data_IF_963849862157
#
_entry.id   IF_963849862157
#
_cell.length_a   1.000
_cell.length_b   1.000
_cell.length_c   1.000
_cell.angle_alpha   90.00
_cell.angle_beta   90.00
_cell.angle_gamma   90.00
#
_symmetry.space_group_name_H-M   'P 1'
#
loop_
_entity.id
_entity.type
_entity.pdbx_description
1 polymer ?
#
# COMPACT_ATOMS: atom_id res chain seq x y z
N UNK A 1 -1.18 -11.18 -8.81
CA UNK A 1 -0.41 -10.74 -9.24
C UNK A 1 0.11 -11.20 -10.55
N UNK A 2 0.55 -10.10 -11.69
CA UNK A 2 1.55 -11.08 -12.85
C UNK A 2 2.55 -11.72 -12.51
N UNK A 3 3.03 -11.39 -11.15
CA UNK A 3 3.98 -12.81 -10.16
C UNK A 3 2.90 -13.52 -9.54
N UNK A 4 1.93 -13.78 -10.23
CA UNK A 4 1.51 -15.09 -9.22
C UNK A 4 1.54 -16.54 -10.48
N UNK A 5 2.32 -16.20 -11.38
CA UNK A 5 2.83 -17.64 -12.10
C UNK A 5 4.04 -17.33 -13.29
N UNK A 6 5.11 -17.65 -11.92
CA UNK A 6 6.62 -17.52 -13.11
C UNK A 6 6.69 -18.14 -14.52
N UNK A 7 5.65 -19.02 -14.69
CA UNK A 7 5.59 -19.35 -15.98
C UNK A 7 5.24 -18.76 -16.85
N UNK A 8 4.12 -17.72 -16.33
CA UNK A 8 3.57 -16.57 -17.24
C UNK A 8 4.76 -15.46 -17.56
N UNK A 9 5.22 -15.30 -16.39
CA UNK A 9 6.76 -14.34 -16.76
C UNK A 9 7.55 -15.03 -17.81
N UNK A 10 7.75 -16.10 -17.87
CA UNK A 10 8.77 -16.75 -18.63
C UNK A 10 8.03 -16.76 -20.14
N UNK A 11 7.51 -17.09 -19.86
CA UNK A 11 6.08 -16.87 -21.16
C UNK A 11 6.10 -15.76 -22.12
N UNK A 12 5.56 -15.07 -21.46
CA UNK A 12 5.24 -13.78 -22.14
C UNK A 12 6.11 -12.56 -22.54
N UNK A 13 7.71 -13.14 -21.46
CA UNK A 13 8.71 -11.57 -21.59
C UNK A 13 9.96 -12.11 -21.16
N UNK A 14 11.18 -11.61 -21.39
CA UNK A 14 11.98 -10.39 -22.34
C UNK A 14 13.36 -10.38 -22.68
N UNK A 15 13.49 -10.55 -24.12
CA UNK A 15 14.89 -10.16 -24.11
C UNK A 15 15.47 -9.02 -23.12
N UNK A 16 17.20 -9.46 -22.77
CA UNK A 16 17.90 -8.74 -22.00
C UNK A 16 17.88 -7.35 -22.01
N UNK A 17 17.76 -6.78 -23.21
CA UNK A 17 17.32 -5.03 -23.60
C UNK A 17 16.37 -4.90 -23.32
N UNK A 18 14.89 -5.73 -23.02
CA UNK A 18 14.04 -5.73 -22.85
C UNK A 18 13.71 -5.47 -21.11
N UNK A 19 14.35 -6.33 -20.57
CA UNK A 19 15.03 -6.67 -18.91
C UNK A 19 15.39 -5.25 -18.10
N UNK A 20 16.59 -4.59 -18.93
CA UNK A 20 17.28 -3.31 -18.26
C UNK A 20 15.95 -2.28 -18.67
N UNK A 21 15.41 -2.28 -19.79
CA UNK A 21 14.77 -0.95 -20.12
C UNK A 21 13.44 -1.30 -18.86
N UNK A 22 12.94 -2.34 -18.69
CA UNK A 22 11.79 -2.19 -17.55
C UNK A 22 12.41 -2.17 -16.79
N UNK A 23 13.01 -2.45 -16.03
CA UNK A 23 14.02 -2.00 -14.43
C UNK A 23 14.12 -0.79 -14.34
N UNK A 24 14.58 -0.07 -15.62
CA UNK A 24 14.68 1.48 -15.36
C UNK A 24 13.55 2.21 -15.57
N UNK A 25 12.40 1.56 -16.48
CA UNK A 25 11.17 1.91 -16.31
C UNK A 25 10.37 2.03 -14.90
N UNK A 26 10.59 0.72 -14.23
CA UNK A 26 9.90 0.75 -13.00
C UNK A 26 10.73 1.87 -12.19
N UNK A 27 11.60 1.99 -11.80
CA UNK A 27 11.94 3.26 -10.80
C UNK A 27 11.79 4.21 -11.26
N UNK A 28 12.07 5.05 -12.76
CA UNK A 28 11.42 6.08 -13.11
C UNK A 28 9.84 6.05 -12.62
N UNK A 29 9.17 5.47 -12.97
CA UNK A 29 7.77 5.49 -12.73
C UNK A 29 8.02 5.99 -10.94
N UNK A 30 7.99 4.88 -10.48
CA UNK A 30 8.29 4.59 -9.42
C UNK A 30 8.12 6.52 -8.32
N UNK A 31 9.22 6.95 -9.09
CA UNK A 31 10.19 8.33 -8.18
C UNK A 31 9.28 9.46 -8.83
N UNK A 32 8.34 9.12 -10.03
CA UNK A 32 7.61 10.01 -10.67
C UNK A 32 6.28 10.37 -10.24
N UNK A 33 6.09 9.29 -9.75
CA UNK A 33 4.24 9.01 -9.37
C UNK A 33 4.47 8.80 -7.89
N UNK A 34 5.42 9.35 -7.25
CA UNK A 34 5.62 9.10 -6.07
C UNK A 34 4.67 9.73 -5.07
N UNK A 35 4.43 10.90 -5.75
CA UNK A 35 3.01 11.71 -5.09
C UNK A 35 1.83 10.98 -4.90
N UNK A 36 1.76 10.39 -5.39
CA UNK A 36 0.35 8.84 -5.44
C UNK A 36 0.24 8.16 -4.10
N UNK A 37 1.81 8.31 -3.10
CA UNK A 37 2.01 7.53 -2.19
C UNK A 37 0.99 8.46 -0.79
N UNK A 38 0.57 9.36 -1.21
CA UNK A 38 -0.63 9.89 -0.28
C UNK A 38 -1.99 9.43 -0.11
N UNK A 39 -2.43 9.25 1.47
CA UNK A 39 -3.52 8.73 1.23
C UNK A 39 -4.76 8.79 0.86
N UNK A 40 -4.59 10.42 1.00
CA UNK A 40 -5.94 10.93 0.04
C UNK A 40 -6.25 11.20 -0.96
N UNK A 41 -4.49 11.18 -1.62
CA UNK A 41 -4.42 10.54 -3.14
C UNK A 41 -4.96 9.32 -3.36
N UNK A 42 -4.60 8.22 -2.78
CA UNK A 42 -5.25 6.68 -3.13
C UNK A 42 -6.86 6.24 -2.47
N UNK A 43 -7.35 7.20 -1.64
CA UNK A 43 -8.39 6.78 -1.04
C UNK A 43 -9.91 7.81 -0.95
N UNK A 44 -9.34 9.20 -1.45
CA UNK A 44 -9.86 10.54 -1.18
C UNK A 44 -11.19 10.09 -2.58
N UNK A 45 -11.94 11.82 -2.57
CA UNK A 45 -12.96 11.98 -3.61
C UNK A 45 -12.27 11.89 -5.02
N UNK A 46 -11.15 12.35 -5.18
CA UNK A 46 -10.35 12.40 -6.06
C UNK A 46 -9.69 11.54 -6.41
N UNK A 47 -9.52 9.85 -6.33
CA UNK A 47 -9.00 8.81 -6.64
C UNK A 47 -9.03 8.42 -7.68
N UNK A 48 -10.33 8.29 -8.33
CA UNK A 48 -10.21 8.29 -9.98
C UNK A 48 -9.19 8.79 -10.88
N UNK A 49 -9.58 10.30 -10.54
CA UNK A 49 -8.58 11.42 -11.33
C UNK A 49 -6.96 10.93 -10.86
N UNK A 50 -7.04 11.10 -9.49
CA UNK A 50 -5.25 10.68 -9.25
C UNK A 50 -4.96 9.37 -10.40
N UNK A 51 -5.32 8.00 -10.07
CA UNK A 51 -5.17 6.79 -11.20
C UNK A 51 -4.94 7.33 -12.25
N UNK A 52 -6.34 8.03 -13.02
CA UNK A 52 -5.88 8.47 -14.10
C UNK A 52 -4.53 9.47 -14.70
N UNK A 53 -4.61 10.43 -13.96
CA UNK A 53 -3.17 11.14 -14.12
C UNK A 53 -1.81 9.99 -13.76
N UNK A 54 -1.43 9.45 -12.60
CA UNK A 54 -0.72 8.55 -13.10
C UNK A 54 -0.40 7.58 -13.90
N UNK A 55 -1.67 7.06 -14.96
CA UNK A 55 -1.88 6.33 -15.82
C UNK A 55 -1.04 6.90 -16.95
N UNK A 56 -1.47 8.17 -17.30
CA UNK A 56 -1.14 9.24 -17.89
C UNK A 56 0.64 9.43 -17.74
N UNK A 57 0.88 10.05 -16.50
CA UNK A 57 2.58 10.10 -16.30
C UNK A 57 3.08 8.59 -16.72
N UNK A 58 2.79 7.32 -16.15
CA UNK A 58 3.52 6.05 -16.37
C UNK A 58 3.59 6.02 -18.15
N UNK A 59 2.17 6.00 -18.31
CA UNK A 59 2.78 6.35 -20.57
C UNK A 59 3.29 7.31 -20.50
N UNK A 60 3.42 8.27 -20.09
CA UNK A 60 4.82 9.37 -20.78
C UNK A 60 6.25 8.87 -20.71
N UNK A 61 6.17 7.77 -19.46
CA UNK A 61 7.53 7.52 -18.80
C UNK A 61 7.85 6.13 -20.21
N UNK A 62 7.22 5.03 -20.40
CA UNK A 62 7.09 4.56 -20.59
C UNK A 62 7.50 4.55 -22.68
N UNK A 63 7.08 5.81 -23.11
CA UNK A 63 7.66 6.06 -24.36
C UNK A 63 9.17 6.37 -24.54
N UNK A 64 10.00 6.25 -23.70
CA UNK A 64 11.59 6.49 -23.50
C UNK A 64 11.79 5.20 -23.91
N UNK A 65 11.32 3.87 -23.05
CA UNK A 65 11.76 2.27 -23.52
C UNK A 65 10.82 1.72 -24.94
N UNK A 66 11.53 1.84 -25.77
CA UNK A 66 10.82 1.29 -27.06
C UNK A 66 10.61 -0.31 -26.85
N UNK A 67 11.03 -1.37 -26.26
CA UNK A 67 11.62 -2.89 -25.85
C UNK A 67 10.34 -3.12 -24.97
N UNK A 68 9.83 -2.14 -24.02
CA UNK A 68 9.00 -2.25 -23.38
C UNK A 68 7.44 -2.70 -23.81
N UNK A 69 6.95 -3.82 -23.82
CA UNK A 69 5.41 -3.86 -23.92
C UNK A 69 4.56 -2.76 -23.65
N UNK A 70 3.48 -2.61 -24.13
CA UNK A 70 2.22 -1.57 -23.12
C UNK A 70 1.68 -2.88 -22.63
N UNK A 71 1.47 -4.02 -22.10
CA UNK A 71 0.94 -4.97 -20.97
C UNK A 71 1.49 -4.43 -19.76
N UNK A 72 3.41 -4.79 -19.71
CA UNK A 72 4.24 -4.63 -18.83
C UNK A 72 4.05 -3.20 -18.23
N UNK A 73 3.41 -2.48 -19.13
CA UNK A 73 3.61 -1.05 -18.16
C UNK A 73 2.62 -1.15 -17.52
N UNK A 74 1.13 -1.31 -17.92
CA UNK A 74 -0.22 -1.31 -17.42
C UNK A 74 -0.48 -1.99 -15.91
N UNK A 75 0.73 -3.12 -16.06
CA UNK A 75 0.56 -4.18 -14.77
C UNK A 75 1.56 -3.56 -14.20
N UNK A 76 2.53 -2.73 -14.47
CA UNK A 76 3.13 -2.15 -13.50
C UNK A 76 2.79 -1.42 -12.69
N UNK A 77 1.75 0.35 -13.06
CA UNK A 77 1.05 0.66 -12.76
C UNK A 77 0.16 0.10 -11.99
N UNK A 78 -0.66 -0.98 -12.10
CA UNK A 78 -1.80 -1.58 -11.10
C UNK A 78 -1.20 -2.37 -10.33
N UNK A 79 0.37 -3.03 -10.31
CA UNK A 79 0.87 -3.44 -9.35
C UNK A 79 1.34 -2.49 -8.06
N UNK A 80 1.81 -1.98 -8.57
CA UNK A 80 2.60 -0.64 -7.79
C UNK A 80 1.48 0.30 -6.63
N UNK A 81 0.16 0.60 -7.65
CA UNK A 81 -1.18 1.27 -6.90
C UNK A 81 -1.34 0.06 -5.67
N UNK A 82 -1.68 -1.61 -6.47
CA UNK A 82 -1.74 -2.25 -5.40
C UNK A 82 -1.03 -2.27 -4.12
N UNK A 83 0.15 -2.69 -4.22
CA UNK A 83 0.76 -2.30 -3.43
C UNK A 83 0.87 -1.38 -2.21
N UNK A 84 0.63 0.04 -2.88
CA UNK A 84 0.62 0.98 -1.68
C UNK A 84 -0.89 0.46 -1.09
N UNK A 85 -1.54 1.09 -1.85
CA UNK A 85 -3.17 0.07 -0.74
C UNK A 85 -2.88 -0.93 -0.23
N UNK A 86 -2.54 -1.80 -0.60
CA UNK A 86 -2.26 -3.20 0.79
C UNK A 86 -0.98 -2.48 1.64
N UNK A 87 0.20 -1.82 1.39
CA UNK A 87 0.86 -1.60 2.45
C UNK A 87 0.34 -0.11 3.43
N UNK A 88 -0.89 0.31 2.83
CA UNK A 88 -1.91 1.48 3.99
C UNK A 88 -2.83 0.77 4.68
N UNK A 89 -3.59 -0.35 3.67
CA UNK A 89 -4.46 -0.82 4.33
C UNK A 89 -4.13 -1.90 5.54
N UNK A 90 -2.78 -2.50 5.39
CA UNK A 90 -2.28 -3.69 6.73
C UNK A 90 -1.17 -3.40 7.43
N UNK A 91 -0.61 -2.11 6.88
CA UNK A 91 0.54 -1.56 7.65
C UNK A 91 0.14 -0.13 8.21
N UNK A 92 0.17 1.01 7.69
CA UNK A 92 0.03 2.24 8.08
C UNK A 92 -0.68 1.90 9.62
N UNK A 93 0.40 2.66 10.67
CA UNK A 93 0.09 3.04 12.24
C UNK A 93 -0.74 1.85 12.95
N UNK A 94 0.14 0.60 12.79
CA UNK A 94 -0.26 -0.79 13.62
C UNK A 94 0.82 -0.53 14.60
N UNK A 95 2.29 -0.22 14.51
CA UNK A 95 3.49 -0.34 14.97
C UNK A 95 2.96 0.86 16.49
N UNK A 96 2.23 1.94 15.99
CA UNK A 96 2.33 3.24 16.79
C UNK A 96 0.92 2.20 17.48
N UNK A 97 -0.45 2.04 17.06
CA UNK A 97 -1.26 1.06 17.67
C UNK A 97 -0.44 0.10 19.09
N UNK A 98 0.50 -1.02 18.75
CA UNK A 98 0.67 -1.52 19.29
C UNK A 98 1.58 -0.70 20.59
N UNK A 99 2.41 -0.24 20.30
CA UNK A 99 3.20 0.76 21.04
C UNK A 99 2.45 1.81 22.42
N UNK A 100 1.12 2.46 21.59
CA UNK A 100 0.30 2.58 22.80
C UNK A 100 -0.27 2.17 23.66
N UNK A 101 -0.69 0.70 22.94
CA UNK A 101 -1.28 -0.47 23.98
C UNK A 101 -0.34 -1.03 25.44
N UNK A 102 1.19 -0.96 24.94
CA UNK A 102 2.27 -1.26 25.74
C UNK A 102 2.64 -0.10 26.37
N UNK A 103 2.26 0.88 26.03
CA UNK A 103 2.60 2.14 27.27
C UNK A 103 1.49 2.19 28.13
N UNK A 104 0.42 1.67 27.42
CA UNK A 104 -0.62 2.13 28.64
C UNK A 104 -0.99 1.13 30.14
N UNK A 105 -1.02 -0.27 29.18
CA UNK A 105 -0.37 -1.57 30.36
C UNK A 105 0.84 -1.47 31.08
N UNK A 106 1.94 -0.82 30.48
CA UNK A 106 2.88 -0.58 31.49
C UNK A 106 3.18 0.37 32.52
N UNK A 107 2.27 1.59 32.33
CA UNK A 107 2.20 2.99 33.09
C UNK A 107 1.46 2.99 33.90
N UNK A 108 0.25 2.58 33.38
CA UNK A 108 -0.96 2.74 34.16
C UNK A 108 -1.47 1.00 34.79
N UNK A 109 -0.62 -0.06 34.96
CA UNK A 109 -1.18 -1.15 35.36
C UNK A 109 -1.91 -1.85 34.95
N UNK A 110 -2.85 -1.81 33.97
CA UNK A 110 -4.04 -2.05 33.33
C UNK A 110 -3.92 -3.65 32.78
N UNK A 111 -4.88 -4.47 32.37
CA UNK A 111 -4.99 -5.21 31.37
C UNK A 111 -5.23 -4.76 30.00
N UNK A 112 -4.96 -5.68 28.97
CA UNK A 112 -4.62 -5.35 27.80
C UNK A 112 -6.93 -4.84 27.03
N UNK A 113 -7.33 -5.63 27.55
CA UNK A 113 -8.64 -5.06 27.22
C UNK A 113 -9.00 -3.85 27.71
N UNK A 114 -8.89 -2.91 28.67
CA UNK A 114 -8.91 -2.06 29.53
C UNK A 114 -7.77 -1.26 28.83
N UNK A 115 -7.25 -1.41 28.01
CA UNK A 115 -6.30 -0.52 27.56
C UNK A 115 -6.61 -0.09 26.17
N UNK A 116 -7.32 -1.29 25.38
CA UNK A 116 -7.67 -1.11 23.94
C UNK A 116 -8.73 -0.16 23.86
N UNK A 117 -9.87 -0.78 24.86
CA UNK A 117 -10.86 0.24 24.81
C UNK A 117 -10.80 2.07 25.30
N UNK A 118 -10.11 2.02 26.11
CA UNK A 118 -9.20 3.44 26.38
C UNK A 118 -9.08 4.16 24.87
N UNK A 119 -7.80 3.30 23.97
CA UNK A 119 -7.64 3.70 22.90
C UNK A 119 -8.40 3.83 21.85
N UNK A 120 -9.56 2.90 21.75
CA UNK A 120 -11.08 3.02 20.99
C UNK A 120 -11.59 4.92 21.33
N UNK A 121 -11.65 4.56 22.80
CA UNK A 121 -12.62 5.96 22.80
C UNK A 121 -11.50 7.02 22.82
N UNK A 122 -10.59 7.25 23.01
CA UNK A 122 -9.72 8.35 22.58
C UNK A 122 -9.57 8.45 20.78
N UNK A 123 -9.81 7.48 20.40
CA UNK A 123 -9.46 7.40 18.78
C UNK A 123 -8.28 8.14 17.89
N UNK A 124 -7.40 8.09 18.99
CA UNK A 124 -5.89 8.34 18.83
C UNK A 124 -5.39 7.76 17.55
N UNK A 125 -6.11 6.59 16.47
CA UNK A 125 -5.98 5.60 15.24
C UNK A 125 -7.33 5.98 14.81
N UNK A 126 -7.32 6.98 14.24
CA UNK A 126 -8.90 7.36 13.52
C UNK A 126 -8.83 5.69 12.47
N UNK A 127 -8.01 5.59 11.38
CA UNK A 127 -7.79 4.76 10.11
C UNK A 127 -7.53 3.07 10.66
N UNK A 128 -7.55 3.19 11.84
CA UNK A 128 -7.53 1.58 12.87
C UNK A 128 -8.58 1.28 13.61
N UNK A 129 -9.42 2.42 13.87
CA UNK A 129 -10.68 2.46 14.71
C UNK A 129 -11.64 1.39 14.20
N UNK A 130 -11.67 0.69 13.01
CA UNK A 130 -12.69 -0.29 12.65
C UNK A 130 -11.75 -1.91 13.31
N UNK A 131 -10.26 -1.36 13.44
CA UNK A 131 -9.24 -2.77 13.70
C UNK A 131 -9.63 -3.28 14.84
N UNK A 132 -9.39 -1.89 15.50
CA UNK A 132 -9.25 -2.15 16.92
C UNK A 132 -10.57 -1.62 17.62
N UNK A 133 -11.80 -1.63 17.06
CA UNK A 133 -13.26 -2.23 17.36
C UNK A 133 -13.21 -3.48 17.29
N UNK A 134 -12.90 -4.72 16.07
CA UNK A 134 -13.20 -5.62 16.19
C UNK A 134 -12.42 -6.47 17.29
N UNK A 135 -11.48 -5.99 17.57
CA UNK A 135 -10.11 -6.67 18.36
C UNK A 135 -10.73 -6.43 19.63
N UNK A 136 -11.23 -5.51 20.33
CA UNK A 136 -12.39 -4.90 21.29
C UNK A 136 -13.39 -6.25 21.10
N UNK A 137 -14.35 -6.25 20.35
CA UNK A 137 -15.66 -7.27 20.01
C UNK A 137 -15.22 -8.38 20.54
N UNK A 138 -13.82 -8.81 20.10
CA UNK A 138 -13.32 -10.11 20.10
C UNK A 138 -12.66 -10.76 21.41
N UNK A 139 -12.66 -9.71 22.16
CA UNK A 139 -11.75 -9.92 23.67
C UNK A 139 -12.23 -10.83 24.71
N UNK A 140 -12.45 -12.12 24.84
CA UNK A 140 -12.89 -12.28 25.98
C UNK A 140 -13.44 -12.14 27.07
N UNK A 141 -12.54 -10.81 28.00
CA UNK A 141 -12.39 -10.43 29.18
C UNK A 141 -11.09 -10.79 29.32
N UNK A 142 -10.76 -10.57 31.54
CA UNK A 142 -9.48 -10.93 31.85
C UNK A 142 -10.13 -12.68 31.97
#
# INVERSE_FOLDING_TARGET
>A
GMYGDLKQYRLYYHTYQGDVEYVQFREQMAEQIKWIDDEAALFGDQRLRNELEAFLQTLRIAMRFPNISGRSVVSALREHLYSLRFDFNHRKDLDGVYLEIWKRVARNKMNFGDALKQLYEENIFPFRRPDIKLALDSYPGP
#
